data_IF_312435763000
#
_entry.id   IF_312435763000
#
_cell.length_a   1.000
_cell.length_b   1.000
_cell.length_c   1.000
_cell.angle_alpha   90.00
_cell.angle_beta   90.00
_cell.angle_gamma   90.00
#
_symmetry.space_group_name_H-M   'P 1'
#
loop_
_entity.id
_entity.type
_entity.pdbx_description
1 polymer ?
#
# COMPACT_ATOMS: atom_id res chain seq x y z
N UNK A 1 -5.68 14.48 10.86
CA UNK A 1 -5.44 13.92 12.23
C UNK A 1 -4.81 12.67 11.46
N UNK A 2 -6.35 11.72 10.52
CA UNK A 2 -5.34 10.79 10.11
C UNK A 2 -4.65 10.38 9.32
N UNK A 3 -4.84 10.92 8.03
CA UNK A 3 -3.72 10.79 7.14
C UNK A 3 -1.77 11.58 8.08
N UNK A 4 -1.80 11.33 9.48
CA UNK A 4 -0.52 11.91 10.22
C UNK A 4 -0.37 10.98 11.03
N UNK A 5 -1.05 10.33 11.81
CA UNK A 5 -1.61 9.18 12.62
C UNK A 5 -1.61 8.54 12.95
N UNK A 6 -2.08 7.85 11.42
CA UNK A 6 -3.00 6.27 11.40
C UNK A 6 -2.44 5.74 10.50
N UNK A 7 -1.85 4.57 10.43
CA UNK A 7 -1.77 3.56 9.51
C UNK A 7 -2.98 2.96 8.80
N UNK A 8 -2.82 2.94 8.08
CA UNK A 8 -4.14 1.73 7.36
C UNK A 8 -3.63 0.58 6.27
N UNK A 9 -4.31 -0.67 5.70
CA UNK A 9 -3.84 -1.16 5.03
C UNK A 9 -4.96 -1.61 3.81
N UNK A 10 -4.73 -2.00 3.00
CA UNK A 10 -5.95 -2.02 1.38
C UNK A 10 -5.38 -3.80 0.73
N UNK A 11 -6.30 -4.38 -0.05
CA UNK A 11 -5.93 -5.09 -0.77
C UNK A 11 -6.62 -5.33 -1.76
N UNK A 12 -7.72 -4.61 -2.46
CA UNK A 12 -8.22 -4.75 -3.32
C UNK A 12 -9.29 -4.14 -3.58
N UNK A 13 -8.85 -3.18 -2.66
CA UNK A 13 -9.81 -1.50 -2.62
C UNK A 13 -8.93 -0.91 -3.78
N UNK A 14 -9.69 -0.59 -5.14
CA UNK A 14 -9.47 0.24 -6.15
C UNK A 14 -9.22 1.91 -5.57
N UNK A 15 -10.39 2.40 -5.12
CA UNK A 15 -10.38 3.37 -4.37
C UNK A 15 -9.29 4.04 -3.44
N UNK A 16 -8.87 2.90 -2.97
CA UNK A 16 -7.33 3.63 -2.40
C UNK A 16 -6.41 4.18 -2.94
N UNK A 17 -6.55 4.11 -3.72
CA UNK A 17 -5.58 5.12 -4.76
C UNK A 17 -5.64 6.09 -5.71
N UNK A 18 -7.25 6.52 -5.23
CA UNK A 18 -7.89 7.54 -6.56
C UNK A 18 -7.50 8.86 -5.69
N UNK A 19 -7.66 8.64 -4.09
CA UNK A 19 -7.15 9.98 -3.37
C UNK A 19 -5.30 10.26 -3.27
N UNK A 20 -4.80 11.43 -4.39
CA UNK A 20 -3.24 11.25 -4.14
C UNK A 20 -2.86 12.12 -2.64
N UNK A 21 -3.69 12.46 -2.27
CA UNK A 21 -3.48 13.20 -0.76
C UNK A 21 -3.59 11.77 0.61
N UNK A 22 -4.16 10.58 0.42
CA UNK A 22 -4.14 9.77 0.54
C UNK A 22 -3.02 8.80 0.58
N UNK A 23 -2.45 8.80 -0.80
CA UNK A 23 -1.38 8.17 -1.26
C UNK A 23 -0.25 8.76 -1.37
N UNK A 24 0.11 10.62 -0.84
CA UNK A 24 0.98 10.65 -0.67
C UNK A 24 1.30 11.16 0.61
N UNK A 25 0.60 10.50 1.67
CA UNK A 25 0.13 10.63 3.47
C UNK A 25 1.36 10.12 4.11
N UNK A 26 2.16 8.90 3.51
CA UNK A 26 2.82 8.23 3.90
C UNK A 26 2.28 7.13 5.13
N UNK A 27 0.76 7.57 5.05
CA UNK A 27 0.38 5.97 6.00
C UNK A 27 -0.48 4.71 5.23
N UNK A 28 -0.67 5.13 4.06
CA UNK A 28 -1.63 3.99 2.74
C UNK A 28 -0.45 3.02 2.95
N UNK A 29 -0.76 1.68 3.21
CA UNK A 29 0.14 0.54 3.08
C UNK A 29 -0.84 -0.58 2.12
N UNK A 30 0.01 -1.58 0.94
CA UNK A 30 -0.53 -2.48 0.99
C UNK A 30 -0.71 -3.41 1.87
N UNK A 31 -1.56 -4.26 2.08
CA UNK A 31 -1.20 -5.56 2.51
C UNK A 31 -1.78 -7.32 1.61
N UNK A 32 -1.27 -8.25 1.59
CA UNK A 32 -2.01 -9.24 0.87
C UNK A 32 -2.85 -10.17 1.86
N UNK A 33 -3.42 -10.29 3.31
CA UNK A 33 -3.68 -10.27 3.89
C UNK A 33 -4.10 -12.13 4.08
N UNK A 34 -3.28 -12.63 3.87
CA UNK A 34 -2.84 -14.33 4.04
C UNK A 34 -2.91 -15.06 5.05
N UNK A 35 -3.69 -15.77 5.00
CA UNK A 35 -4.30 -17.04 3.97
C UNK A 35 -5.85 -16.55 4.20
N UNK A 36 -6.27 -15.39 4.49
CA UNK A 36 -7.86 -15.29 4.48
C UNK A 36 -8.27 -15.80 3.27
N UNK A 37 -9.96 -15.61 3.38
CA UNK A 37 -10.71 -16.34 2.21
C UNK A 37 -11.03 -15.07 0.93
N UNK A 38 -10.54 -13.99 2.00
CA UNK A 38 -10.62 -12.68 1.11
C UNK A 38 -8.91 -11.92 0.71
N UNK A 39 -8.40 -12.97 0.95
CA UNK A 39 -6.79 -12.81 0.84
C UNK A 39 -6.42 -12.37 -1.03
N UNK A 40 -5.62 -11.52 -1.48
CA UNK A 40 -5.30 -11.17 -2.30
C UNK A 40 -4.44 -12.31 -3.08
N UNK A 41 -3.52 -13.05 -2.66
CA UNK A 41 -2.91 -14.71 -2.83
C UNK A 41 -4.23 -15.19 -3.95
N UNK A 42 -3.20 -15.97 -4.94
CA UNK A 42 -2.24 -15.55 -5.28
C UNK A 42 -2.04 -14.54 -6.40
N UNK A 43 -3.38 -13.75 -6.89
CA UNK A 43 -3.25 -13.29 -7.64
C UNK A 43 -2.32 -11.37 -7.30
N UNK A 44 -1.92 -11.29 -5.93
CA UNK A 44 -1.04 -10.27 -5.71
C UNK A 44 -0.97 -9.29 -6.46
N UNK A 45 0.20 -9.40 -7.54
CA UNK A 45 1.23 -9.00 -8.62
C UNK A 45 -0.28 -8.03 -9.45
N UNK A 46 -1.24 -8.90 -9.76
CA UNK A 46 -2.34 -8.61 -10.99
C UNK A 46 -2.50 -7.28 -10.50
N UNK A 47 -3.12 -7.48 -9.35
CA UNK A 47 -4.60 -6.61 -8.49
C UNK A 47 -3.68 -5.27 -8.22
N UNK A 48 -1.83 -5.40 -8.11
CA UNK A 48 -1.59 -4.17 -7.75
C UNK A 48 -0.64 -3.44 -8.92
N UNK A 49 -0.44 -4.39 -10.19
CA UNK A 49 -0.47 -3.99 -11.57
C UNK A 49 -1.43 -3.13 -11.70
N UNK A 50 -2.88 -3.24 -11.67
CA UNK A 50 -3.91 -2.67 -12.39
C UNK A 50 -4.70 -1.65 -11.49
N UNK A 51 -4.62 -1.43 -10.30
CA UNK A 51 -4.90 -0.50 -9.36
C UNK A 51 -3.69 0.57 -9.20
N UNK A 52 -2.83 0.34 -9.55
CA UNK A 52 -1.86 0.95 -9.17
C UNK A 52 -1.04 1.87 -10.98
N UNK A 53 -1.70 1.57 -11.82
CA UNK A 53 -1.19 1.73 -13.32
C UNK A 53 -0.68 2.75 -13.36
N UNK A 54 -2.04 3.86 -12.71
CA UNK A 54 -1.69 5.23 -12.90
C UNK A 54 -1.23 6.64 -12.01
N UNK A 55 -0.54 5.67 -10.71
CA UNK A 55 0.70 5.93 -10.12
C UNK A 55 1.83 5.76 -10.15
N UNK A 56 2.87 6.80 -9.91
CA UNK A 56 4.37 6.83 -10.19
C UNK A 56 4.84 6.18 -9.47
N UNK A 57 6.41 5.51 -10.19
CA UNK A 57 7.04 4.62 -9.09
C UNK A 57 7.26 4.88 -7.79
N UNK A 58 7.46 6.21 -7.52
CA UNK A 58 8.01 6.50 -6.04
C UNK A 58 6.25 6.26 -5.28
N UNK A 59 5.39 6.50 -5.90
CA UNK A 59 4.03 6.12 -5.17
C UNK A 59 3.64 4.92 -4.78
N UNK A 60 4.18 3.53 -5.87
CA UNK A 60 3.85 2.58 -5.70
C UNK A 60 4.89 1.75 -4.40
N UNK A 61 6.03 2.44 -4.94
CA UNK A 61 7.17 2.19 -3.74
C UNK A 61 6.79 2.49 -2.62
N UNK A 62 5.78 3.78 -2.59
CA UNK A 62 5.62 3.95 -0.39
C UNK A 62 4.43 3.18 -0.54
N UNK A 63 3.81 2.62 -1.20
CA UNK A 63 2.33 2.24 -0.29
C UNK A 63 2.84 0.89 -0.64
N UNK A 64 3.99 -0.16 -1.18
CA UNK A 64 4.56 -1.45 -1.08
C UNK A 64 5.31 -1.72 0.05
N UNK A 65 6.09 -0.60 -0.06
CA UNK A 65 7.41 -0.55 0.62
C UNK A 65 8.16 0.60 1.71
N UNK A 66 8.14 1.86 1.33
CA UNK A 66 8.64 2.70 2.09
C UNK A 66 8.08 2.80 3.74
N UNK A 67 6.74 3.28 3.45
CA UNK A 67 5.67 3.50 4.56
C UNK A 67 6.09 2.37 5.24
N UNK A 68 5.72 0.80 5.09
CA UNK A 68 5.66 0.04 6.16
C UNK A 68 7.25 -0.12 7.00
N UNK A 69 8.49 -0.09 6.10
CA UNK A 69 9.34 0.11 6.31
C UNK A 69 9.49 1.08 7.70
N UNK A 70 9.46 2.74 6.99
CA UNK A 70 9.31 3.75 8.01
C UNK A 70 8.68 3.47 9.64
N UNK A 71 7.36 2.98 9.32
CA UNK A 71 6.23 2.42 10.74
C UNK A 71 7.16 1.83 11.55
N UNK A 72 7.14 0.53 11.06
CA UNK A 72 8.21 -0.48 11.97
C UNK A 72 9.44 -0.88 12.09
N UNK A 73 9.84 0.67 11.68
CA UNK A 73 11.38 0.56 11.82
C UNK A 73 12.48 -0.47 11.60
N UNK A 74 12.19 -1.00 9.84
CA UNK A 74 12.00 -2.51 9.75
C UNK A 74 14.02 -1.83 9.16
N UNK A 75 14.81 -3.17 9.64
CA UNK A 75 16.77 -2.63 9.10
C UNK A 75 16.83 -3.48 8.11
N UNK A 76 16.02 -2.57 7.32
CA UNK A 76 16.33 -2.86 5.40
C UNK A 76 17.25 -2.05 4.82
N UNK A 77 18.04 -2.08 4.61
CA UNK A 77 19.02 -1.71 3.26
C UNK A 77 18.23 -1.76 1.92
N UNK A 78 18.34 -0.71 1.69
CA UNK A 78 17.16 -0.84 -0.20
C UNK A 78 18.16 0.31 -1.00
#
# INVERSE_FOLDING_TARGET
YLTKNVSYTFQDDLTAYQNLGVVDSGCLMWANDYPHTDASWPNSQNILNEQMAHLTVEQQNACTHDNVKKLFNLPVNV
#
